data_IF_579773518080
#
_entry.id   IF_579773518080
#
_cell.length_a   1.000
_cell.length_b   1.000
_cell.length_c   1.000
_cell.angle_alpha   90.00
_cell.angle_beta   90.00
_cell.angle_gamma   90.00
#
_symmetry.space_group_name_H-M   'P 1'
#
loop_
_entity.id
_entity.type
_entity.pdbx_description
1 polymer ?
#
# COMPACT_ATOMS: atom_id res chain seq x y z
N UNK A 1 0.68 7.92 7.94
CA UNK A 1 0.60 7.35 9.79
C UNK A 1 1.63 6.56 9.45
N UNK A 2 2.29 6.14 10.48
CA UNK A 2 3.03 5.02 10.53
C UNK A 2 2.81 3.75 11.42
N UNK A 3 2.63 2.50 11.26
CA UNK A 3 2.52 1.33 12.28
C UNK A 3 3.49 0.64 12.35
N UNK A 4 4.14 -0.20 13.31
CA UNK A 4 4.56 -1.16 13.72
C UNK A 4 4.23 -2.18 12.44
N UNK A 5 5.28 -3.47 12.47
CA UNK A 5 5.45 -4.01 11.66
C UNK A 5 4.27 -5.27 11.54
N UNK A 6 3.75 -5.65 12.52
CA UNK A 6 2.84 -6.56 13.13
C UNK A 6 1.65 -5.58 12.70
N UNK A 7 1.02 -4.33 12.93
CA UNK A 7 -0.06 -3.98 12.62
C UNK A 7 0.15 -3.93 11.31
N UNK A 8 1.45 -3.78 9.82
CA UNK A 8 1.10 -3.47 9.16
C UNK A 8 0.50 -4.69 7.94
N UNK A 9 1.09 -5.70 8.58
CA UNK A 9 0.91 -7.13 8.37
C UNK A 9 -0.54 -7.73 8.47
N UNK A 10 -1.13 -7.05 9.63
CA UNK A 10 -2.87 -6.88 9.78
C UNK A 10 -3.32 -6.65 8.92
N UNK A 11 -2.72 -5.49 8.80
CA UNK A 11 -3.81 -4.32 7.88
C UNK A 11 -3.23 -4.79 6.31
N UNK A 12 -1.93 -5.62 5.85
CA UNK A 12 -2.06 -6.08 4.49
C UNK A 12 -3.09 -7.54 4.60
N UNK A 13 -3.63 -7.99 5.50
CA UNK A 13 -4.13 -9.41 5.55
C UNK A 13 -5.59 -8.76 5.22
N UNK A 14 -6.34 -8.03 5.67
CA UNK A 14 -7.73 -7.23 5.72
C UNK A 14 -7.97 -6.76 4.42
N UNK A 15 -6.45 -6.29 3.58
CA UNK A 15 -6.71 -5.59 2.35
C UNK A 15 -6.95 -6.82 1.35
N UNK A 16 -5.94 -8.24 1.76
CA UNK A 16 -6.27 -9.14 0.38
C UNK A 16 -7.47 -9.35 0.99
N UNK A 17 -8.28 -9.03 1.80
CA UNK A 17 -9.57 -9.74 1.49
C UNK A 17 -10.29 -9.01 0.04
N UNK A 18 -10.10 -8.67 -0.74
CA UNK A 18 -10.31 -8.03 -1.87
C UNK A 18 -11.61 -7.28 -1.71
N UNK A 19 -12.69 -7.54 -1.69
CA UNK A 19 -14.15 -7.13 -2.16
C UNK A 19 -14.86 -7.36 -0.95
N UNK A 20 -14.15 -8.38 0.12
CA UNK A 20 -14.86 -8.28 1.10
C UNK A 20 -14.03 -7.23 2.54
N UNK A 21 -13.03 -6.54 1.99
CA UNK A 21 -12.48 -6.06 2.73
C UNK A 21 -13.44 -4.88 3.65
N UNK A 22 -12.87 -4.51 4.74
CA UNK A 22 -13.70 -3.82 5.09
C UNK A 22 -13.21 -2.36 5.24
N UNK A 23 -12.41 -1.61 4.76
CA UNK A 23 -11.00 -0.99 4.67
C UNK A 23 -12.07 -0.05 3.46
N UNK A 24 -12.29 1.19 3.95
CA UNK A 24 -13.14 2.40 2.97
C UNK A 24 -11.84 2.48 1.92
N UNK A 25 -11.89 2.67 0.63
CA UNK A 25 -11.22 2.67 -0.48
C UNK A 25 -10.25 3.91 -0.43
N UNK A 26 -10.77 5.42 0.23
CA UNK A 26 -10.15 6.47 0.32
C UNK A 26 -8.89 5.64 1.48
N UNK A 27 -8.93 5.06 2.07
CA UNK A 27 -8.64 4.76 3.51
C UNK A 27 -7.11 3.39 2.80
N UNK A 28 -7.56 2.53 1.79
CA UNK A 28 -7.10 2.12 0.82
C UNK A 28 -6.01 2.53 0.20
N UNK A 29 -6.16 3.74 -0.48
CA UNK A 29 -5.44 4.77 -1.06
C UNK A 29 -4.45 5.04 -0.50
N UNK A 30 -4.67 6.02 0.84
CA UNK A 30 -3.66 6.15 2.16
C UNK A 30 -2.88 5.36 2.28
N UNK A 31 -3.31 3.95 2.41
CA UNK A 31 -2.52 3.32 2.67
C UNK A 31 -1.22 2.94 1.90
N UNK A 32 -1.76 3.12 0.54
CA UNK A 32 -0.52 2.61 -0.31
C UNK A 32 0.31 3.75 -0.28
N UNK A 33 -0.48 5.11 -0.01
CA UNK A 33 0.59 6.02 -0.34
C UNK A 33 1.73 5.98 1.24
N UNK A 34 0.82 5.81 2.05
CA UNK A 34 1.35 6.36 3.21
C UNK A 34 2.91 4.97 3.19
N UNK A 35 2.87 4.21 3.22
CA UNK A 35 3.60 2.64 3.20
C UNK A 35 4.50 3.25 2.47
N UNK A 36 4.52 3.49 1.71
CA UNK A 36 5.83 4.04 0.18
C UNK A 36 6.26 5.57 0.34
N UNK A 37 5.60 6.39 1.13
CA UNK A 37 6.64 7.51 1.62
C UNK A 37 7.24 7.47 2.60
N UNK A 38 7.03 6.34 3.52
CA UNK A 38 7.55 6.14 4.42
C UNK A 38 8.50 5.16 4.01
N UNK A 39 8.65 4.24 2.79
CA UNK A 39 9.75 3.47 2.99
C UNK A 39 10.54 4.36 1.95
N UNK A 40 10.49 5.59 1.25
CA UNK A 40 11.29 6.22 0.52
C UNK A 40 12.31 6.93 1.35
N UNK A 41 11.94 7.03 2.84
CA UNK A 41 12.29 7.91 3.94
C UNK A 41 13.02 6.70 4.98
N UNK A 42 13.32 5.33 4.56
CA UNK A 42 13.76 4.48 4.99
C UNK A 42 13.14 4.45 6.49
N UNK A 43 11.42 4.94 6.74
CA UNK A 43 10.96 5.07 7.80
C UNK A 43 10.04 3.46 7.86
N UNK A 44 10.52 2.72 6.88
CA UNK A 44 9.32 1.17 6.77
C UNK A 44 10.40 0.49 5.80
N UNK A 45 10.50 -0.66 5.79
CA UNK A 45 10.93 -1.53 4.69
C UNK A 45 10.25 -1.78 3.87
N UNK A 46 11.03 -1.21 2.63
CA UNK A 46 10.23 -1.36 1.27
C UNK A 46 9.59 -3.05 0.74
N UNK A 47 9.97 -3.53 1.51
CA UNK A 47 9.31 -5.53 1.41
C UNK A 47 7.52 -4.91 1.83
N UNK A 48 7.82 -4.13 2.89
CA UNK A 48 6.61 -4.09 3.78
C UNK A 48 5.44 -3.17 2.66
N UNK A 49 6.46 -1.98 2.00
CA UNK A 49 5.17 -1.53 1.47
C UNK A 49 5.01 -1.94 -0.26
N UNK A 50 5.65 -2.85 -0.78
CA UNK A 50 5.64 -3.54 -1.77
C UNK A 50 4.62 -4.95 -1.51
N UNK A 51 4.57 -5.40 -0.19
CA UNK A 51 3.62 -6.16 0.17
C UNK A 51 2.27 -5.26 0.35
N UNK A 52 2.28 -4.13 0.44
CA UNK A 52 0.60 -3.56 0.62
C UNK A 52 0.04 -3.34 -0.86
N UNK A 53 1.58 -2.91 -1.72
CA UNK A 53 1.15 -2.26 -3.62
C UNK A 53 0.52 -4.08 -3.96
N UNK A 54 0.62 -5.24 -3.52
CA UNK A 54 0.37 -6.65 -3.85
C UNK A 54 -1.56 -6.96 -3.80
N UNK A 55 -1.66 -5.96 -2.51
CA UNK A 55 -3.07 -6.36 -2.42
C UNK A 55 -3.92 -5.72 -4.31
N UNK A 56 -3.22 -4.75 -4.65
CA UNK A 56 -4.28 -4.45 -5.72
C UNK A 56 -4.12 -5.31 -6.88
N UNK A 57 -3.73 -6.52 -7.04
CA UNK A 57 -3.98 -7.75 -7.83
C UNK A 57 -6.07 -8.15 -7.13
N UNK A 58 -6.34 -7.49 -6.62
CA UNK A 58 -7.45 -8.38 -6.62
C UNK A 58 -8.32 -6.48 -5.88
N UNK A 59 -7.59 -5.52 -6.41
CA UNK A 59 -8.41 -4.11 -6.32
C UNK A 59 -9.34 -3.69 -7.20
N UNK A 60 -10.39 -3.25 -7.46
CA UNK A 60 -11.38 -3.06 -8.48
C UNK A 60 -11.38 -1.17 -8.65
N UNK A 61 -11.39 -0.54 -7.17
CA UNK A 61 -11.75 0.45 -7.15
C UNK A 61 -10.54 1.34 -7.71
N UNK A 62 -11.12 2.46 -8.30
CA UNK A 62 -9.53 3.55 -8.94
C UNK A 62 -8.67 4.06 -7.89
N UNK A 63 -9.41 4.69 -6.76
CA UNK A 63 -8.70 5.48 -6.11
C UNK A 63 -7.59 4.84 -5.66
N UNK A 64 -7.11 3.29 -4.87
CA UNK A 64 -5.57 3.20 -4.59
C UNK A 64 -5.07 2.61 -5.64
N UNK A 65 -5.35 2.51 -7.04
CA UNK A 65 -4.45 2.58 -8.12
C UNK A 65 -3.91 3.57 -8.27
N UNK A 66 -4.56 4.70 -7.65
CA UNK A 66 -3.73 6.38 -8.18
C UNK A 66 -1.96 6.68 -7.48
N UNK A 67 -2.35 6.29 -6.20
CA UNK A 67 -1.06 6.43 -5.33
C UNK A 67 0.10 5.02 -5.79
N UNK A 68 -0.61 4.32 -6.20
CA UNK A 68 0.41 3.14 -6.61
C UNK A 68 1.26 3.10 -7.96
N UNK A 69 0.21 3.92 -8.85
CA UNK A 69 1.02 4.06 -10.17
C UNK A 69 2.08 5.19 -9.94
N UNK A 70 1.89 5.89 -9.21
CA UNK A 70 3.09 7.52 -8.66
C UNK A 70 4.16 6.83 -8.06
N UNK A 71 4.11 6.00 -7.59
CA UNK A 71 5.54 5.17 -6.60
C UNK A 71 5.65 4.02 -7.38
N UNK A 72 5.06 3.52 -7.95
CA UNK A 72 5.92 2.31 -9.21
C UNK A 72 6.29 2.80 -9.95
N UNK A 73 6.13 4.06 -10.63
CA UNK A 73 6.62 4.76 -12.04
C UNK A 73 7.75 5.58 -11.09
N UNK A 74 8.24 6.48 -9.62
CA UNK A 74 8.89 6.48 -9.34
C UNK A 74 9.91 5.28 -9.25
N UNK A 75 9.94 4.51 -8.24
CA UNK A 75 11.16 3.13 -8.35
C UNK A 75 11.51 2.99 -10.12
N UNK A 76 10.42 2.78 -10.91
CA UNK A 76 10.98 2.61 -12.34
C UNK A 76 11.92 3.39 -12.44
N UNK A 77 11.95 5.22 -12.35
CA UNK A 77 12.70 5.49 -13.04
C UNK A 77 14.46 5.97 -11.69
N UNK A 78 13.73 5.03 -10.57
CA UNK A 78 15.03 5.00 -10.01
C UNK A 78 16.06 4.07 -9.96
N UNK A 79 15.46 2.60 -10.54
CA UNK A 79 16.29 0.91 -11.00
C UNK A 79 16.81 1.34 -12.71
#
# INVERSE_FOLDING_TARGET
VNYDVENWELLIKELNMGNDTKIHVLNRAQMIDDAFNLARVNSLNYTVALNVALYLTDEADYMPWQPAFRHLSFLRNLL
#
